data_IF_635065977087
#
_entry.id   IF_635065977087
#
_cell.length_a   1.000
_cell.length_b   1.000
_cell.length_c   1.000
_cell.angle_alpha   90.00
_cell.angle_beta   90.00
_cell.angle_gamma   90.00
#
_symmetry.space_group_name_H-M   'P 1'
#
loop_
_entity.id
_entity.type
_entity.pdbx_description
1 polymer ?
#
# COMPACT_ATOMS: atom_id res chain seq x y z
N UNK A 1 -44.57 26.29 27.38
CA UNK A 1 -44.48 25.81 26.00
C UNK A 1 -42.96 25.49 25.50
N UNK A 2 -42.04 26.73 26.03
CA UNK A 2 -40.89 26.36 25.76
C UNK A 2 -40.24 25.15 26.56
N UNK A 3 -40.35 25.04 27.72
CA UNK A 3 -39.66 23.69 28.55
C UNK A 3 -40.15 22.63 27.80
N UNK A 4 -40.99 22.32 26.93
CA UNK A 4 -41.32 20.97 26.61
C UNK A 4 -40.49 20.76 25.33
N UNK A 5 -39.92 21.30 24.29
CA UNK A 5 -39.23 22.11 23.34
C UNK A 5 -37.61 21.05 23.70
N UNK A 6 -37.29 22.15 24.64
CA UNK A 6 -35.87 21.70 25.05
C UNK A 6 -35.69 20.18 25.84
N UNK A 7 -36.68 19.43 26.28
CA UNK A 7 -37.10 17.88 26.12
C UNK A 7 -36.97 16.73 25.29
N UNK A 8 -37.42 17.03 24.66
CA UNK A 8 -37.37 16.53 23.34
C UNK A 8 -35.71 16.86 22.38
N UNK A 9 -35.31 17.95 22.30
CA UNK A 9 -34.02 17.85 21.58
C UNK A 9 -32.82 17.28 22.57
N UNK A 10 -32.83 17.58 24.01
CA UNK A 10 -31.92 16.65 24.96
C UNK A 10 -32.16 15.22 24.59
N UNK A 11 -33.51 14.84 24.43
CA UNK A 11 -33.54 13.70 24.03
C UNK A 11 -32.66 12.45 22.82
N UNK A 12 -32.87 14.00 22.10
CA UNK A 12 -32.31 13.21 21.20
C UNK A 12 -30.84 13.10 20.86
N UNK A 13 -30.18 13.65 21.58
CA UNK A 13 -28.93 13.85 21.95
C UNK A 13 -28.05 12.83 22.65
N UNK A 14 -29.18 12.10 23.14
CA UNK A 14 -28.75 10.80 24.28
C UNK A 14 -28.47 9.12 23.40
N UNK A 15 -29.19 9.48 22.34
CA UNK A 15 -29.96 8.07 21.61
C UNK A 15 -28.59 8.23 19.89
N UNK A 16 -27.63 9.12 20.46
CA UNK A 16 -26.33 8.21 19.31
C UNK A 16 -25.51 7.33 19.94
N UNK A 17 -25.76 6.47 18.59
CA UNK A 17 -25.03 5.15 19.09
C UNK A 17 -23.97 5.35 19.36
N UNK A 18 -23.24 4.71 20.33
CA UNK A 18 -21.99 4.85 20.88
C UNK A 18 -21.09 4.46 19.84
N UNK A 19 -19.88 5.03 19.30
CA UNK A 19 -19.15 4.52 17.89
C UNK A 19 -17.76 3.68 18.63
N UNK A 20 -17.54 2.55 17.87
CA UNK A 20 -16.12 1.89 18.28
C UNK A 20 -15.00 2.04 17.04
N UNK A 21 -13.89 2.25 17.01
CA UNK A 21 -13.57 1.84 15.94
C UNK A 21 -12.86 0.86 15.78
N UNK A 22 -12.92 0.09 14.32
CA UNK A 22 -12.38 -0.97 14.04
C UNK A 22 -11.30 -0.80 12.99
N UNK A 23 -10.42 -1.79 13.21
CA UNK A 23 -9.11 -1.79 12.53
C UNK A 23 -9.24 -3.45 11.51
N UNK A 24 -9.02 -3.30 10.36
CA UNK A 24 -9.20 -4.48 9.68
C UNK A 24 -8.08 -4.43 8.43
N UNK A 25 -7.47 -5.96 8.40
CA UNK A 25 -6.57 -6.16 7.40
C UNK A 25 -7.17 -6.69 6.53
N UNK A 26 -6.59 -6.65 5.66
CA UNK A 26 -7.65 -6.26 3.95
C UNK A 26 -6.29 -6.49 2.70
N UNK A 27 -6.79 -7.55 2.11
CA UNK A 27 -5.97 -8.25 0.64
C UNK A 27 -6.75 -7.92 -0.52
N UNK A 28 -6.06 -7.51 -1.45
CA UNK A 28 -6.66 -7.56 -2.61
C UNK A 28 -5.91 -7.57 -3.84
N UNK A 29 -6.34 -7.71 -5.45
CA UNK A 29 -5.38 -7.85 -6.53
C UNK A 29 -6.26 -6.66 -7.17
N UNK A 30 -5.01 -5.82 -6.88
CA UNK A 30 -5.16 -4.32 -7.21
C UNK A 30 -5.49 -4.22 -9.19
N UNK A 31 -5.46 -4.98 -9.87
CA UNK A 31 -5.38 -4.96 -11.33
C UNK A 31 -6.50 -4.31 -12.10
N UNK A 32 -7.71 -4.16 -11.81
CA UNK A 32 -8.49 -3.82 -11.84
C UNK A 32 -8.78 -2.13 -11.27
N UNK A 33 -8.24 -2.05 -10.34
CA UNK A 33 -8.93 -0.47 -9.10
C UNK A 33 -7.51 0.56 -9.90
N UNK A 34 -7.27 2.57 -9.48
CA UNK A 34 -6.98 3.09 -9.90
C UNK A 34 -6.44 3.30 -8.39
N UNK A 35 -5.83 2.04 -7.90
CA UNK A 35 -5.02 2.28 -6.50
C UNK A 35 -6.30 2.84 -5.16
N UNK A 36 -5.64 2.74 -4.07
CA UNK A 36 -6.08 2.40 -2.63
C UNK A 36 -7.20 3.42 -2.83
N UNK A 37 -7.04 5.04 -2.96
CA UNK A 37 -7.35 6.11 -2.47
C UNK A 37 -8.70 6.54 -3.43
N UNK A 38 -9.98 6.72 -2.78
CA UNK A 38 -10.70 7.45 -3.51
C UNK A 38 -10.13 9.10 -4.18
N UNK A 39 -11.11 8.82 -5.69
CA UNK A 39 -9.86 9.92 -6.47
C UNK A 39 -11.14 11.40 -6.85
N UNK A 40 -10.79 12.19 -6.60
CA UNK A 40 -11.97 12.97 -7.40
C UNK A 40 -12.61 13.50 -8.88
N UNK A 41 -11.61 12.73 -9.36
CA UNK A 41 -11.92 12.55 -10.99
C UNK A 41 -12.59 11.21 -11.36
N UNK A 42 -13.50 10.66 -10.43
CA UNK A 42 -14.02 9.38 -10.22
C UNK A 42 -13.06 7.87 -10.55
N UNK A 43 -13.33 7.02 -11.02
CA UNK A 43 -12.58 5.59 -10.82
C UNK A 43 -12.86 4.75 -9.47
N UNK A 44 -12.55 3.08 -10.32
CA UNK A 44 -13.11 2.29 -8.99
C UNK A 44 -12.02 2.56 -8.03
N UNK A 45 -11.81 2.46 -6.92
CA UNK A 45 -10.73 2.74 -5.53
C UNK A 45 -11.01 1.36 -5.00
N UNK A 46 -10.08 0.69 -4.23
CA UNK A 46 -10.14 -0.43 -2.90
C UNK A 46 -11.03 0.26 -1.98
N UNK A 47 -10.30 1.47 -1.50
CA UNK A 47 -11.03 2.26 -0.36
C UNK A 47 -12.98 3.00 -0.84
N UNK A 48 -12.85 3.00 -1.66
CA UNK A 48 -14.68 3.18 -2.70
C UNK A 48 -15.25 1.69 -2.23
N UNK A 49 -14.64 0.55 -2.79
CA UNK A 49 -15.46 -0.55 -2.38
C UNK A 49 -15.66 -0.68 -0.79
N UNK A 50 -14.69 -0.88 -0.18
CA UNK A 50 -14.56 -1.41 0.82
C UNK A 50 -15.77 -0.08 1.94
N UNK A 51 -15.85 0.87 1.41
CA UNK A 51 -16.26 2.62 2.09
C UNK A 51 -18.34 2.07 2.02
N UNK A 52 -18.61 1.88 0.47
CA UNK A 52 -19.79 1.99 0.06
C UNK A 52 -20.17 0.02 0.77
N UNK A 53 -19.46 -0.62 1.18
CA UNK A 53 -19.98 -1.73 2.00
C UNK A 53 -20.62 -1.93 3.29
N UNK A 54 -19.51 -0.84 3.61
CA UNK A 54 -19.61 -0.69 5.33
C UNK A 54 -21.01 0.59 4.89
N UNK A 55 -20.70 1.34 4.19
CA UNK A 55 -21.96 2.65 4.24
C UNK A 55 -23.69 1.68 4.14
N UNK A 56 -23.52 0.62 3.32
CA UNK A 56 -24.29 0.13 3.03
C UNK A 56 -24.92 -0.67 4.10
N UNK A 57 -24.00 -1.57 5.02
CA UNK A 57 -24.55 -2.31 6.30
C UNK A 57 -25.20 -1.22 7.31
N UNK A 58 -24.86 0.38 7.57
CA UNK A 58 -25.02 0.75 8.80
C UNK A 58 -26.22 1.48 8.24
N UNK A 59 -26.34 1.89 7.04
CA UNK A 59 -27.50 2.84 6.48
C UNK A 59 -26.82 4.14 6.42
N UNK A 60 -25.76 4.56 6.44
CA UNK A 60 -24.89 6.37 7.22
C UNK A 60 -23.56 6.03 6.32
N UNK A 61 -23.32 6.82 5.40
CA UNK A 61 -22.05 7.40 5.09
C UNK A 61 -20.48 6.80 6.29
N UNK A 62 -19.67 5.99 6.00
CA UNK A 62 -18.79 5.31 6.37
C UNK A 62 -17.51 5.35 5.07
N UNK A 63 -16.25 6.20 6.01
CA UNK A 63 -15.07 6.10 5.51
C UNK A 63 -14.21 4.91 6.39
N UNK A 64 -13.27 4.30 5.06
CA UNK A 64 -12.16 3.58 5.92
C UNK A 64 -11.03 4.12 5.30
N UNK A 65 -10.07 4.69 6.42
CA UNK A 65 -8.75 4.92 6.19
C UNK A 65 -7.96 4.10 6.31
N UNK A 66 -7.05 3.81 5.22
CA UNK A 66 -6.43 3.20 5.19
C UNK A 66 -4.67 3.66 5.49
N UNK A 67 -3.67 2.37 6.23
CA UNK A 67 -2.58 2.78 6.56
C UNK A 67 -1.43 4.13 6.03
N UNK A 68 -1.75 3.80 4.03
CA UNK A 68 -1.09 4.38 2.88
C UNK A 68 -1.88 4.21 1.60
N UNK A 69 -1.34 4.68 0.64
CA UNK A 69 -1.84 4.21 -0.57
C UNK A 69 -1.02 4.03 -1.35
N UNK A 70 -1.71 2.48 -2.07
CA UNK A 70 -0.86 1.93 -3.21
C UNK A 70 -1.19 2.47 -4.32
N UNK A 71 -0.64 2.30 -5.52
CA UNK A 71 -0.56 2.77 -7.22
C UNK A 71 -1.77 2.02 -7.93
N UNK A 72 -2.43 2.76 -8.78
CA UNK A 72 -3.33 2.06 -9.74
C UNK A 72 -2.02 0.72 -9.98
N UNK A 73 -3.24 -0.53 -9.93
CA UNK A 73 -2.37 -2.37 -10.40
C UNK A 73 -1.60 -2.96 -9.23
N UNK A 74 -1.28 -2.08 -7.96
CA UNK A 74 -0.77 -2.59 -7.26
C UNK A 74 -1.64 -3.10 -6.23
N UNK A 75 -1.01 -4.69 -5.84
CA UNK A 75 -1.66 -5.86 -4.67
C UNK A 75 -1.17 -5.38 -3.51
N UNK A 76 -2.09 -6.13 -2.37
CA UNK A 76 -1.70 -6.27 -1.07
C UNK A 76 -2.40 -7.40 -0.57
N UNK A 77 -1.12 -7.91 0.57
CA UNK A 77 -1.63 -9.04 1.59
C UNK A 77 -2.00 -8.66 2.59
N UNK A 78 -1.52 -7.25 3.13
CA UNK A 78 -1.81 -6.95 4.22
C UNK A 78 -1.86 -5.54 4.68
N UNK A 79 -2.94 -4.44 3.99
CA UNK A 79 -3.52 -3.54 4.06
C UNK A 79 -3.90 -3.04 5.42
N UNK A 80 -3.40 -2.21 5.87
CA UNK A 80 -4.76 -1.88 7.20
C UNK A 80 -5.08 -0.75 7.26
N UNK A 81 -6.79 -0.74 7.13
CA UNK A 81 -7.61 0.28 7.14
C UNK A 81 -8.21 0.46 8.87
N UNK A 82 -9.02 1.50 9.19
CA UNK A 82 -9.93 1.97 10.24
C UNK A 82 -10.92 2.86 9.83
N UNK A 83 -11.83 2.55 10.34
CA UNK A 83 -13.17 2.88 10.39
C UNK A 83 -14.36 2.92 11.85
N UNK A 84 -15.23 3.92 12.17
CA UNK A 84 -15.61 3.62 13.00
C UNK A 84 -17.37 3.50 12.48
N UNK A 85 -17.74 2.57 13.30
CA UNK A 85 -19.10 1.53 13.34
C UNK A 85 -19.83 1.64 14.79
N UNK A 86 -21.18 1.61 14.91
CA UNK A 86 -21.71 1.36 15.76
C UNK A 86 -21.25 -0.02 16.67
N UNK A 87 -21.01 0.69 18.17
CA UNK A 87 -20.50 -0.38 19.18
C UNK A 87 -21.56 -2.17 18.73
N UNK A 88 -22.49 -1.60 18.60
CA UNK A 88 -23.57 -3.20 18.36
C UNK A 88 -22.60 -4.06 17.50
N UNK A 89 -22.17 -3.50 16.53
CA UNK A 89 -21.93 -4.76 15.50
C UNK A 89 -20.73 -5.26 16.01
N UNK A 90 -20.71 -6.87 15.88
CA UNK A 90 -19.41 -7.77 16.48
C UNK A 90 -18.60 -7.44 15.22
N UNK A 91 -17.32 -7.99 15.43
CA UNK A 91 -16.05 -7.94 14.67
C UNK A 91 -16.30 -9.40 13.73
N UNK A 92 -16.61 -10.38 14.12
CA UNK A 92 -17.36 -11.41 13.19
C UNK A 92 -18.41 -11.07 12.21
N UNK A 93 -19.65 -10.37 12.76
CA UNK A 93 -20.32 -9.58 11.50
C UNK A 93 -20.00 -8.86 10.33
N UNK A 94 -19.08 -8.21 11.26
CA UNK A 94 -18.75 -6.77 10.27
C UNK A 94 -17.29 -7.68 9.23
N UNK A 95 -16.09 -8.57 9.97
CA UNK A 95 -15.98 -9.62 8.66
C UNK A 95 -16.82 -10.23 7.53
N UNK A 96 -17.98 -10.92 7.75
CA UNK A 96 -18.86 -11.92 7.23
C UNK A 96 -19.25 -10.70 6.64
N UNK A 97 -19.60 -9.75 6.87
CA UNK A 97 -20.80 -8.87 5.96
C UNK A 97 -19.58 -8.39 4.54
N UNK A 98 -18.59 -8.05 4.93
CA UNK A 98 -17.52 -7.29 4.25
C UNK A 98 -17.09 -8.62 3.35
N UNK A 99 -16.80 -9.49 3.86
CA UNK A 99 -16.33 -10.59 2.64
C UNK A 99 -17.58 -11.03 1.94
N UNK A 100 -19.02 -10.77 2.31
CA UNK A 100 -19.94 -11.39 1.41
C UNK A 100 -20.74 -10.53 0.42
N UNK A 101 -20.20 -9.26 0.68
CA UNK A 101 -20.38 -8.05 -0.29
C UNK A 101 -19.87 -7.48 -1.13
N UNK A 102 -18.56 -7.64 -0.35
CA UNK A 102 -17.02 -7.25 -1.72
C UNK A 102 -16.79 -7.87 -2.69
N UNK A 103 -15.76 -7.39 -3.84
CA UNK A 103 -15.89 -8.06 -5.02
C UNK A 103 -15.01 -9.15 -4.44
N UNK A 104 -15.08 -10.17 -5.19
CA UNK A 104 -13.79 -11.67 -5.20
C UNK A 104 -12.46 -11.22 -4.74
N UNK A 105 -12.10 -9.80 -5.55
CA UNK A 105 -10.78 -9.40 -5.93
C UNK A 105 -10.34 -8.30 -4.29
N UNK A 106 -11.55 -8.39 -3.43
CA UNK A 106 -11.20 -7.51 -2.16
C UNK A 106 -11.28 -8.53 -1.23
N UNK A 107 -10.62 -9.35 -0.25
CA UNK A 107 -11.06 -9.49 1.14
C UNK A 107 -10.34 -9.36 2.10
N UNK A 108 -11.50 -9.68 3.29
CA UNK A 108 -10.76 -8.91 4.35
C UNK A 108 -10.49 -9.85 5.76
N UNK A 109 -9.09 -10.06 5.89
CA UNK A 109 -8.31 -10.94 6.55
C UNK A 109 -9.01 -11.11 7.84
N UNK A 110 -9.09 -10.12 8.55
CA UNK A 110 -9.36 -9.97 9.78
C UNK A 110 -10.06 -8.73 10.74
N UNK A 111 -10.97 -8.61 11.41
CA UNK A 111 -11.44 -7.34 12.30
C UNK A 111 -11.29 -7.26 13.63
N UNK A 112 -11.02 -6.42 13.79
CA UNK A 112 -10.64 -6.17 15.31
C UNK A 112 -11.00 -4.85 15.72
N UNK A 113 -11.12 -5.10 17.49
CA UNK A 113 -11.70 -3.27 17.90
C UNK A 113 -10.43 -2.71 17.84
N UNK A 114 -10.57 -1.48 17.99
CA UNK A 114 -9.10 -0.44 18.45
C UNK A 114 -9.26 0.38 19.34
N UNK A 115 -8.35 1.05 19.63
CA UNK A 115 -8.49 2.02 20.21
C UNK A 115 -9.07 3.23 19.58
N UNK A 116 -9.30 4.35 20.51
CA UNK A 116 -10.69 5.20 20.13
C UNK A 116 -9.51 6.49 19.16
N UNK A 117 -8.09 6.66 19.34
CA UNK A 117 -7.00 7.42 18.87
C UNK A 117 -6.03 6.50 17.41
N UNK A 118 -6.69 5.30 17.87
CA UNK A 118 -5.51 3.94 16.43
C UNK A 118 -5.88 4.76 15.23
N UNK A 119 -5.13 5.23 14.49
CA UNK A 119 -5.36 5.75 12.81
C UNK A 119 -4.66 5.22 12.41
N UNK A 120 -5.08 4.55 11.36
CA UNK A 120 -4.40 3.22 10.15
C UNK A 120 -2.93 3.73 9.87
N UNK A 121 -3.30 5.36 9.18
CA UNK A 121 -1.68 6.07 9.18
C UNK A 121 -1.18 6.86 9.72
N UNK A 122 -1.27 7.51 10.70
CA UNK A 122 -0.59 8.02 11.36
C UNK A 122 0.10 7.02 12.92
N UNK A 123 -0.50 5.85 13.79
CA UNK A 123 -0.15 5.09 14.31
C UNK A 123 1.01 3.59 13.41
N UNK A 124 0.92 4.09 12.06
CA UNK A 124 2.08 3.42 11.50
C UNK A 124 3.66 3.56 11.54
N UNK A 125 4.07 2.59 11.87
CA UNK A 125 5.19 2.90 12.05
C UNK A 125 6.52 2.22 10.96
N UNK A 126 5.68 1.56 10.09
CA UNK A 126 6.54 0.86 9.15
C UNK A 126 5.27 0.13 8.24
N UNK A 127 6.26 -0.36 6.97
CA UNK A 127 5.48 -1.24 6.11
C UNK A 127 6.45 -1.79 5.40
N UNK A 128 6.22 -3.25 5.15
CA UNK A 128 7.12 -3.92 3.94
C UNK A 128 6.45 -3.95 2.23
N UNK A 129 7.08 -3.67 1.35
CA UNK A 129 6.58 -4.05 0.41
C UNK A 129 7.74 -5.39 -0.24
N UNK A 130 6.96 -6.24 -1.31
CA UNK A 130 7.92 -7.12 -2.21
C UNK A 130 7.19 -6.83 -3.34
N UNK A 131 8.72 -6.79 -4.75
CA UNK A 131 8.17 -6.86 -5.54
C UNK A 131 9.24 -8.11 -6.43
N UNK A 132 7.77 -8.97 -7.28
CA UNK A 132 8.33 -10.30 -8.00
C UNK A 132 8.87 -9.84 -9.18
N UNK A 133 9.87 -10.50 -9.94
CA UNK A 133 10.07 -10.26 -11.26
C UNK A 133 10.15 -12.17 -11.53
N UNK A 134 9.71 -12.39 -12.69
CA UNK A 134 10.56 -13.46 -13.51
C UNK A 134 10.91 -12.97 -14.22
N UNK A 135 12.57 -13.61 -14.69
CA UNK A 135 13.19 -13.64 -15.60
C UNK A 135 13.92 -14.95 -16.06
N UNK A 136 12.47 -15.33 -16.70
CA UNK A 136 12.56 -16.59 -17.40
C UNK A 136 12.31 -16.51 -18.96
N UNK A 137 12.72 -17.00 -19.91
CA UNK A 137 12.61 -16.91 -21.52
C UNK A 137 10.64 -17.32 -21.77
N UNK A 138 10.29 -17.72 -21.02
CA UNK A 138 8.89 -18.32 -20.85
C UNK A 138 8.08 -17.41 -19.80
N UNK A 139 6.89 -17.42 -20.03
CA UNK A 139 5.98 -16.24 -19.45
C UNK A 139 5.17 -17.18 -18.34
N UNK A 140 5.55 -16.90 -16.92
CA UNK A 140 3.93 -18.36 -16.61
C UNK A 140 2.82 -17.34 -16.41
N UNK A 141 1.65 -17.51 -17.14
CA UNK A 141 0.66 -16.86 -18.00
C UNK A 141 -0.31 -16.97 -16.33
N UNK A 142 -0.05 -17.44 -15.51
CA UNK A 142 -1.13 -18.09 -14.56
C UNK A 142 -0.54 -16.80 -13.37
N UNK A 143 1.06 -16.59 -13.72
CA UNK A 143 1.37 -15.47 -12.56
C UNK A 143 1.08 -14.10 -13.04
N UNK A 144 0.89 -13.81 -14.37
CA UNK A 144 1.06 -12.92 -15.17
C UNK A 144 0.87 -11.39 -14.31
N UNK A 145 -0.32 -11.66 -13.71
CA UNK A 145 -0.86 -10.49 -12.67
C UNK A 145 -0.36 -9.94 -11.49
N UNK A 146 0.47 -10.72 -10.93
CA UNK A 146 1.31 -10.89 -10.32
C UNK A 146 2.80 -10.50 -9.88
N UNK A 147 3.56 -10.98 -11.17
CA UNK A 147 4.48 -11.09 -11.63
C UNK A 147 5.21 -10.41 -12.39
N UNK A 148 6.15 -9.30 -12.33
CA UNK A 148 6.51 -8.58 -13.35
C UNK A 148 7.79 -9.75 -14.37
N UNK A 149 7.15 -10.16 -15.71
CA UNK A 149 7.91 -11.01 -16.74
C UNK A 149 9.43 -10.28 -17.23
N UNK A 150 10.68 -10.13 -16.92
CA UNK A 150 11.61 -9.35 -17.63
C UNK A 150 12.04 -10.84 -18.19
N UNK A 151 12.14 -10.59 -19.65
CA UNK A 151 13.09 -10.84 -20.81
C UNK A 151 14.26 -10.76 -21.65
N UNK A 152 14.48 -8.90 -21.31
CA UNK A 152 14.90 -8.34 -22.10
C UNK A 152 16.85 -9.21 -22.32
N UNK A 153 16.97 -8.96 -21.08
CA UNK A 153 18.53 -9.76 -20.58
C UNK A 153 18.25 -10.50 -19.17
N UNK A 154 18.97 -11.40 -18.68
CA UNK A 154 19.67 -11.62 -17.39
C UNK A 154 19.81 -10.77 -16.60
N UNK A 155 18.70 -11.11 -15.35
CA UNK A 155 19.96 -9.99 -14.03
C UNK A 155 20.38 -10.28 -13.58
N UNK A 156 21.50 -9.98 -13.19
CA UNK A 156 22.88 -10.53 -11.83
C UNK A 156 22.53 -9.99 -10.97
N UNK A 157 21.72 -11.28 -9.63
CA UNK A 157 20.73 -10.74 -8.46
C UNK A 157 22.50 -10.36 -7.20
N UNK A 158 23.19 -10.62 -7.57
CA UNK A 158 24.51 -10.31 -6.94
C UNK A 158 24.84 -8.54 -6.89
N UNK A 159 24.71 -8.13 -8.13
CA UNK A 159 24.59 -6.49 -8.58
C UNK A 159 23.72 -5.72 -7.55
N UNK A 160 22.43 -6.51 -8.24
CA UNK A 160 21.16 -6.06 -7.27
C UNK A 160 21.81 -6.16 -5.67
N UNK A 161 22.13 -7.22 -5.23
CA UNK A 161 22.37 -7.31 -3.70
C UNK A 161 23.36 -6.24 -3.09
N UNK A 162 24.06 -5.92 -3.60
CA UNK A 162 25.93 -5.00 -3.46
C UNK A 162 24.90 -3.67 -3.98
N UNK A 163 24.07 -3.13 -4.56
CA UNK A 163 23.32 -1.93 -4.84
C UNK A 163 22.38 -1.81 -3.92
N UNK A 164 21.58 -2.68 -3.04
CA UNK A 164 20.92 -2.30 -2.23
C UNK A 164 21.08 -1.86 -0.87
N UNK A 165 22.27 -2.09 -0.92
CA UNK A 165 22.78 -1.66 0.93
C UNK A 165 23.12 -0.50 0.45
N UNK A 166 23.09 -0.14 -0.03
CA UNK A 166 23.42 1.83 -0.46
C UNK A 166 21.77 2.58 0.11
N UNK A 167 20.91 1.83 -1.03
CA UNK A 167 19.52 2.09 0.01
C UNK A 167 18.91 2.28 1.40
N UNK A 168 19.79 1.46 2.48
CA UNK A 168 19.40 1.28 3.87
C UNK A 168 19.83 2.69 4.14
N UNK A 169 19.11 2.96 5.20
CA UNK A 169 19.73 4.32 5.93
C UNK A 169 18.16 5.02 5.76
N UNK A 170 18.51 5.81 6.27
CA UNK A 170 17.94 7.82 5.96
C UNK A 170 18.24 8.66 5.18
N UNK A 171 17.71 8.61 4.17
CA UNK A 171 18.12 9.60 2.90
C UNK A 171 16.91 10.13 2.60
N UNK A 172 17.35 11.35 1.13
CA UNK A 172 16.53 12.33 0.58
C UNK A 172 16.16 11.41 -0.65
N UNK A 173 14.69 10.51 -0.76
CA UNK A 173 14.34 9.90 -2.13
C UNK A 173 14.10 10.66 -3.11
N UNK A 174 13.97 11.67 -3.19
CA UNK A 174 13.56 12.73 -3.94
C UNK A 174 13.81 11.79 -5.41
N UNK A 175 14.91 11.69 -6.15
CA UNK A 175 15.28 10.96 -7.46
C UNK A 175 14.47 9.35 -7.49
N UNK A 176 13.78 9.15 -6.55
CA UNK A 176 12.85 7.68 -6.22
C UNK A 176 11.40 8.14 -5.93
N UNK A 177 11.03 9.53 -6.43
CA UNK A 177 9.64 9.98 -6.58
C UNK A 177 9.25 10.52 -7.58
N UNK A 178 7.59 9.78 -7.75
CA UNK A 178 7.01 10.07 -8.70
C UNK A 178 6.79 11.66 -9.04
N UNK A 179 6.37 12.09 -8.07
CA UNK A 179 5.69 13.42 -8.20
C UNK A 179 6.72 14.33 -7.72
N UNK A 180 7.31 14.61 -8.73
CA UNK A 180 8.34 15.98 -8.65
C UNK A 180 8.48 17.22 -8.48
N UNK A 181 7.01 17.82 -7.76
CA UNK A 181 6.19 18.90 -7.27
C UNK A 181 5.47 18.63 -5.93
N UNK A 182 6.42 17.47 -5.24
CA UNK A 182 6.00 17.27 -3.92
C UNK A 182 6.52 18.30 -3.09
N UNK A 183 5.42 19.18 -2.10
CA UNK A 183 5.67 19.79 -0.98
C UNK A 183 6.06 19.17 0.09
N UNK A 184 5.78 18.10 0.43
CA UNK A 184 6.11 17.55 1.84
C UNK A 184 7.85 16.75 1.36
N UNK A 185 7.90 16.29 3.13
CA UNK A 185 9.56 15.82 3.02
C UNK A 185 9.60 14.62 2.50
N UNK A 186 10.69 14.28 1.16
CA UNK A 186 11.01 13.40 0.79
C UNK A 186 12.34 12.38 1.37
N UNK A 187 12.16 12.95 2.65
CA UNK A 187 13.21 11.93 3.75
C UNK A 187 12.42 10.69 4.00
N UNK A 188 13.38 9.65 4.04
CA UNK A 188 12.56 8.07 4.56
C UNK A 188 13.47 7.45 5.07
N UNK A 189 13.25 6.66 5.72
CA UNK A 189 14.16 5.44 6.60
C UNK A 189 13.68 4.02 5.74
N UNK A 190 14.74 3.43 5.03
CA UNK A 190 14.53 2.30 4.63
C UNK A 190 15.63 1.58 5.66
N UNK A 191 15.08 0.23 6.47
CA UNK A 191 15.53 -0.61 6.98
C UNK A 191 16.17 -1.49 6.97
N UNK A 192 15.54 -2.10 5.58
CA UNK A 192 16.18 -3.24 4.98
C UNK A 192 15.81 -3.20 3.62
N UNK A 193 16.13 -3.96 2.75
CA UNK A 193 16.09 -4.11 1.33
C UNK A 193 16.72 -5.57 1.01
N UNK A 194 16.15 -6.51 1.07
CA UNK A 194 16.51 -7.91 0.77
C UNK A 194 16.29 -8.25 -0.70
N UNK A 195 17.43 -9.06 -1.84
CA UNK A 195 16.97 -9.51 -2.90
C UNK A 195 17.51 -11.03 -2.74
N UNK A 196 16.13 -11.73 -3.26
CA UNK A 196 16.25 -13.31 -3.15
C UNK A 196 16.14 -13.58 -4.84
N UNK A 197 16.66 -14.71 -4.89
CA UNK A 197 16.47 -15.62 -5.97
C UNK A 197 15.97 -17.05 -5.95
N UNK A 198 14.86 -17.55 -6.43
CA UNK A 198 14.50 -18.87 -6.18
C UNK A 198 13.75 -19.50 -7.43
N UNK A 199 14.69 -19.89 -8.33
CA UNK A 199 14.22 -20.34 -9.53
C UNK A 199 14.63 -19.44 -10.65
N UNK A 200 13.65 -19.03 -11.46
CA UNK A 200 13.85 -18.06 -12.64
C UNK A 200 12.88 -16.88 -11.45
N UNK A 201 12.69 -16.74 -10.54
CA UNK A 201 11.85 -15.60 -9.82
C UNK A 201 12.97 -15.13 -8.71
N UNK A 202 12.92 -13.57 -9.04
CA UNK A 202 13.90 -12.98 -7.76
C UNK A 202 12.89 -11.92 -7.02
N UNK A 203 12.62 -12.06 -6.05
CA UNK A 203 12.41 -10.87 -4.32
C UNK A 203 12.74 -9.96 -3.93
N UNK A 204 12.49 -8.89 -4.31
CA UNK A 204 13.02 -8.10 -3.72
C UNK A 204 12.30 -7.41 -2.46
N UNK A 205 12.31 -7.45 -1.32
CA UNK A 205 11.30 -6.98 -0.13
C UNK A 205 12.85 -5.91 0.39
N UNK A 206 11.43 -4.66 0.44
CA UNK A 206 11.71 -2.98 0.99
C UNK A 206 11.21 -2.94 2.19
N UNK A 207 11.56 -2.73 3.43
CA UNK A 207 11.19 -2.19 4.74
C UNK A 207 11.71 -0.81 4.84
N UNK A 208 10.83 0.13 5.73
CA UNK A 208 10.69 1.35 5.88
C UNK A 208 9.62 2.17 6.38
N UNK A 209 10.02 3.32 7.18
CA UNK A 209 9.01 4.06 7.85
C UNK A 209 8.28 4.55 7.00
N UNK A 210 7.96 4.64 5.72
CA UNK A 210 6.97 5.14 4.39
C UNK A 210 7.48 5.16 3.31
N UNK A 211 7.04 5.07 2.08
CA UNK A 211 7.43 5.28 0.71
C UNK A 211 6.61 6.13 0.01
N UNK A 212 7.71 6.72 -1.10
CA UNK A 212 6.89 8.16 -1.70
C UNK A 212 6.25 7.16 -3.09
N UNK A 213 5.38 8.19 -3.58
CA UNK A 213 4.47 7.92 -4.51
C UNK A 213 5.77 6.95 -5.95
N UNK A 214 5.08 6.24 -6.37
CA UNK A 214 6.10 5.27 -7.22
C UNK A 214 7.72 4.35 -6.84
N UNK A 215 8.12 5.29 -5.30
CA UNK A 215 9.47 4.94 -4.78
C UNK A 215 9.67 3.35 -5.22
N UNK A 216 9.07 2.55 -4.29
CA UNK A 216 9.36 1.25 -4.56
C UNK A 216 9.19 0.24 -6.10
N UNK A 217 8.56 1.09 -6.99
CA UNK A 217 8.72 0.40 -8.25
C UNK A 217 10.13 1.34 -8.91
N UNK A 218 10.20 2.34 -8.67
CA UNK A 218 11.78 3.12 -9.35
C UNK A 218 12.80 2.60 -8.60
N UNK A 219 12.65 2.20 -7.29
CA UNK A 219 14.17 1.89 -6.62
C UNK A 219 14.49 0.37 -7.36
N UNK A 220 12.79 -0.69 -7.62
CA UNK A 220 13.25 -1.50 -8.44
C UNK A 220 13.56 -1.98 -9.84
N UNK A 221 13.22 -0.45 -10.91
CA UNK A 221 13.59 -0.13 -11.93
C UNK A 221 15.24 -0.05 -11.73
N UNK A 222 15.39 0.63 -11.16
CA UNK A 222 17.17 0.79 -10.80
C UNK A 222 17.47 -0.14 -10.34
N UNK A 223 17.20 -1.08 -9.49
CA UNK A 223 18.00 -2.32 -9.49
C UNK A 223 18.30 -3.27 -10.15
N UNK A 224 17.33 -3.79 -11.23
CA UNK A 224 17.17 -4.29 -12.69
C UNK A 224 18.00 -3.37 -13.46
N UNK A 225 18.52 -2.40 -13.90
CA UNK A 225 19.19 -1.62 -14.39
C UNK A 225 20.67 -2.28 -13.78
N UNK A 226 20.66 -1.74 -12.87
CA UNK A 226 22.37 -2.58 -12.05
C UNK A 226 22.58 -3.85 -12.50
N UNK A 227 21.52 -4.63 -12.00
CA UNK A 227 21.29 -5.76 -13.00
C UNK A 227 21.86 -6.57 -14.16
N UNK A 228 21.09 -5.82 -14.89
CA UNK A 228 21.53 -5.83 -16.48
C UNK A 228 23.28 -5.43 -17.12
N UNK A 229 23.51 -4.38 -15.71
CA UNK A 229 25.50 -3.65 -15.87
C UNK A 229 24.88 -2.54 -16.29
N UNK A 230 23.59 -1.57 -16.62
CA UNK A 230 23.58 -0.50 -17.39
C UNK A 230 24.20 0.59 -16.15
N UNK A 231 23.79 0.18 -14.85
CA UNK A 231 24.50 1.04 -13.64
C UNK A 231 25.20 0.80 -13.00
N UNK A 232 26.60 0.90 -12.59
CA UNK A 232 27.44 0.43 -11.30
C UNK A 232 26.32 0.50 -9.97
N UNK A 233 26.81 -0.38 -9.16
CA UNK A 233 26.08 -0.75 -8.02
C UNK A 233 26.55 0.58 -6.90
N UNK A 234 27.76 0.44 -6.78
CA UNK A 234 28.71 2.23 -6.08
C UNK A 234 27.80 3.27 -6.61
N UNK A 235 27.07 3.13 -7.95
CA UNK A 235 26.25 4.75 -8.76
C UNK A 235 25.28 5.10 -7.81
N UNK A 236 24.54 4.14 -6.71
CA UNK A 236 23.87 4.49 -6.17
C UNK A 236 23.40 5.79 -5.30
N UNK A 237 24.74 5.77 -4.18
CA UNK A 237 24.71 7.55 -3.42
C UNK A 237 24.49 7.99 -4.90
N UNK A 238 24.94 8.17 -5.93
CA UNK A 238 25.04 9.95 -6.71
C UNK A 238 23.56 9.73 -6.98
N UNK A 239 23.28 8.57 -7.12
CA UNK A 239 21.16 8.81 -7.78
C UNK A 239 20.61 9.27 -6.86
N UNK A 240 21.02 9.25 -5.10
CA UNK A 240 20.32 9.73 -4.18
C UNK A 240 20.82 11.21 -4.19
N UNK A 241 22.03 11.58 -4.29
CA UNK A 241 22.52 12.90 -4.10
C UNK A 241 22.13 13.84 -4.56
N UNK A 242 21.75 13.34 -5.95
CA UNK A 242 21.16 14.22 -7.42
C UNK A 242 20.04 14.81 -7.20
N UNK A 243 19.09 14.09 -6.45
CA UNK A 243 17.64 14.86 -6.61
C UNK A 243 17.01 14.75 -7.39
N UNK A 244 17.42 13.93 -8.77
CA UNK A 244 17.20 13.96 -10.06
C UNK A 244 15.98 12.67 -10.29
N UNK A 245 14.91 12.96 -10.26
CA UNK A 245 14.07 11.71 -11.12
C UNK A 245 14.92 11.04 -12.26
N UNK A 246 15.30 11.71 -13.18
CA UNK A 246 15.93 11.16 -14.46
C UNK A 246 17.41 10.69 -14.15
N UNK A 247 17.83 10.46 -13.07
CA UNK A 247 19.13 9.73 -12.47
C UNK A 247 18.77 8.70 -12.24
N UNK A 248 17.52 8.54 -11.79
CA UNK A 248 17.11 6.59 -11.41
C UNK A 248 16.61 6.07 -12.42
N UNK A 249 16.69 4.88 -12.28
CA UNK A 249 15.97 3.95 -13.43
C UNK A 249 14.57 4.04 -13.47
N UNK A 250 13.89 3.07 -14.59
CA UNK A 250 13.08 3.22 -15.25
C UNK A 250 11.67 2.92 -13.91
N UNK A 251 10.21 3.42 -14.16
CA UNK A 251 9.17 2.97 -12.98
C UNK A 251 8.89 1.48 -13.00
N UNK A 252 8.74 0.44 -12.55
CA UNK A 252 8.84 -0.97 -13.16
C UNK A 252 7.50 -0.93 -12.86
N UNK A 253 6.61 -2.05 -13.71
CA UNK A 253 5.37 -2.20 -13.93
C UNK A 253 4.74 -2.13 -12.19
N UNK A 254 3.06 -1.78 -12.14
CA UNK A 254 2.90 -2.26 -10.73
C UNK A 254 2.54 -3.45 -10.25
N UNK A 255 2.39 -4.40 -11.22
CA UNK A 255 1.52 -5.41 -11.06
C UNK A 255 2.51 -6.78 -10.09
N UNK A 256 3.78 -6.25 -10.49
CA UNK A 256 4.84 -6.88 -9.70
C UNK A 256 5.06 -6.77 -8.44
N UNK A 257 4.49 -5.74 -7.88
CA UNK A 257 4.25 -4.94 -6.61
C UNK A 257 3.11 -5.26 -5.57
N UNK A 258 3.68 -5.75 -4.23
CA UNK A 258 2.43 -6.14 -3.26
C UNK A 258 3.08 -5.25 -1.76
N UNK A 259 1.77 -4.63 -1.35
CA UNK A 259 1.82 -4.87 0.33
C UNK A 259 2.04 -5.56 1.40
N UNK A 260 2.85 -6.18 1.36
CA UNK A 260 2.89 -7.37 2.53
C UNK A 260 2.37 -7.65 3.63
N UNK A 261 2.84 -6.14 4.78
CA UNK A 261 2.34 -5.35 5.59
C UNK A 261 2.39 -4.81 6.10
N UNK A 262 1.59 -3.86 7.45
CA UNK A 262 1.73 -2.95 7.85
C UNK A 262 2.21 -3.10 9.29
N UNK A 263 3.02 -2.06 10.00
CA UNK A 263 3.56 -2.63 11.58
C UNK A 263 3.23 -1.52 12.67
N UNK A 264 2.79 -1.80 13.28
CA UNK A 264 2.08 -0.98 14.64
C UNK A 264 2.93 -0.42 15.93
#
# INVERSE_FOLDING_TARGET
MEEFENFHILRRFNDLPKMQNFKAIIQYDGTKYNGWQIQRNGGVTIQGKISDVLTQMVGNQVDAVGSGRTDAGVHALGQVANFLLPEKFSTLYILNYLNRYLPEDIAVVSVEKADERFHARFSCKGKTYRYRINNSLIPNVFERKFVYHYTDAVIDVERMREAAKYLIGKHDFMSFCGNQHIKKSTVRTITEVSVNKRDNEIYIDYTGDGFLQNMVRILTGTLIEVGIGKIAPDFIPQIIESKKRAAAGFTAPPHGLVLLCVMY
#
